data_IF_313179248407
#
_entry.id   IF_313179248407
#
_cell.length_a   1.000
_cell.length_b   1.000
_cell.length_c   1.000
_cell.angle_alpha   90.00
_cell.angle_beta   90.00
_cell.angle_gamma   90.00
#
_symmetry.space_group_name_H-M   'P 1'
#
loop_
_entity.id
_entity.type
_entity.pdbx_description
1 polymer ?
#
# COMPACT_ATOMS: atom_id res chain seq x y z
N UNK A 1 -31.46 9.24 -9.56
CA UNK A 1 -30.74 7.99 -8.64
C UNK A 1 -31.25 8.57 -6.93
N UNK A 2 -31.85 7.55 -6.51
CA UNK A 2 -31.81 7.98 -5.18
C UNK A 2 -30.62 7.54 -4.38
N UNK A 3 -30.02 8.57 -3.89
CA UNK A 3 -28.74 8.45 -3.23
C UNK A 3 -27.96 7.92 -2.06
N UNK A 4 -29.81 7.66 -1.42
CA UNK A 4 -29.63 6.33 -0.09
C UNK A 4 -28.81 4.90 -0.95
N UNK A 5 -29.39 4.66 -2.31
CA UNK A 5 -28.60 3.54 -2.54
C UNK A 5 -27.43 2.76 -2.72
N UNK A 6 -26.34 3.69 -2.93
CA UNK A 6 -24.93 3.94 -3.23
C UNK A 6 -24.08 3.95 -2.23
N UNK A 7 -24.28 3.95 -0.84
CA UNK A 7 -23.90 4.55 0.21
C UNK A 7 -23.12 6.04 0.05
N UNK A 8 -22.67 6.06 1.30
CA UNK A 8 -21.86 7.49 1.35
C UNK A 8 -21.02 7.71 2.62
N UNK A 9 -19.86 8.42 2.33
CA UNK A 9 -19.32 8.75 3.98
C UNK A 9 -20.20 9.28 4.72
N UNK A 10 -19.85 8.75 6.11
CA UNK A 10 -20.43 9.39 7.54
C UNK A 10 -20.12 10.98 7.62
N UNK A 11 -19.13 11.17 7.26
CA UNK A 11 -18.41 12.16 7.78
C UNK A 11 -16.78 12.67 6.74
N UNK A 12 -16.31 13.60 6.78
CA UNK A 12 -15.10 14.29 5.98
C UNK A 12 -13.95 13.42 7.11
N UNK A 13 -14.13 13.70 7.74
CA UNK A 13 -13.13 12.69 8.90
C UNK A 13 -12.92 10.99 8.39
N UNK A 14 -14.12 10.36 8.03
CA UNK A 14 -14.05 9.11 7.84
C UNK A 14 -13.78 8.92 6.13
N UNK A 15 -13.87 10.07 5.07
CA UNK A 15 -13.53 10.20 3.89
C UNK A 15 -12.05 10.18 4.05
N UNK A 16 -11.97 11.46 4.76
CA UNK A 16 -10.41 11.40 5.09
C UNK A 16 -9.31 10.45 5.35
N UNK A 17 -10.03 9.60 6.19
CA UNK A 17 -8.96 8.38 6.99
C UNK A 17 -9.58 6.88 6.03
N UNK A 18 -10.49 6.75 5.08
CA UNK A 18 -10.37 6.03 4.30
C UNK A 18 -9.49 6.25 2.78
N UNK A 19 -9.23 7.55 2.14
CA UNK A 19 -8.62 8.05 0.88
C UNK A 19 -7.09 7.88 1.67
N UNK A 20 -6.48 8.27 2.69
CA UNK A 20 -5.21 8.15 3.14
C UNK A 20 -5.11 6.86 3.45
N UNK A 21 -6.00 5.69 4.10
CA UNK A 21 -5.82 4.34 4.07
C UNK A 21 -6.14 3.63 2.50
N UNK A 22 -6.45 4.20 1.46
CA UNK A 22 -6.31 3.80 0.20
C UNK A 22 -5.13 4.11 -0.57
N UNK A 23 -4.50 5.57 -0.28
CA UNK A 23 -2.76 5.16 -0.58
C UNK A 23 -2.09 4.68 0.36
N UNK A 24 -2.22 5.02 1.34
CA UNK A 24 -1.18 4.49 2.66
C UNK A 24 -1.31 2.95 2.39
N UNK A 25 -0.52 2.19 1.69
CA UNK A 25 -0.62 0.71 1.61
C UNK A 25 1.15 -0.04 1.88
N UNK A 26 1.10 -1.33 1.12
CA UNK A 26 2.41 -1.89 0.51
C UNK A 26 3.20 -0.96 -0.18
N UNK A 27 2.61 -0.22 -1.08
CA UNK A 27 2.98 0.83 -1.79
C UNK A 27 4.15 2.30 -0.76
N UNK A 28 3.64 2.32 0.40
CA UNK A 28 4.29 3.15 0.97
C UNK A 28 5.56 2.00 1.86
N UNK A 29 5.31 1.54 2.52
CA UNK A 29 5.95 0.47 3.33
C UNK A 29 6.83 0.03 2.90
N UNK A 30 6.82 -0.72 2.06
CA UNK A 30 7.27 -1.69 1.12
C UNK A 30 8.16 -1.13 -0.08
N UNK A 31 7.30 -0.54 -1.03
CA UNK A 31 7.59 0.00 -2.35
C UNK A 31 8.66 1.44 -2.52
N UNK A 32 8.42 2.19 -1.47
CA UNK A 32 8.74 3.25 -1.49
C UNK A 32 10.69 3.04 -0.72
N UNK A 33 10.38 2.47 0.25
CA UNK A 33 11.99 1.82 0.63
C UNK A 33 12.86 1.42 -0.33
N UNK A 34 12.28 0.19 -1.12
CA UNK A 34 12.58 -0.48 -1.60
C UNK A 34 13.54 0.30 -3.15
N UNK A 35 12.40 1.29 -3.38
CA UNK A 35 12.90 2.26 -4.67
C UNK A 35 13.98 3.19 -4.69
N UNK A 36 14.36 3.75 -3.15
CA UNK A 36 15.16 4.66 -2.54
C UNK A 36 16.17 3.47 -2.50
N UNK A 37 15.73 2.95 -2.23
CA UNK A 37 17.52 1.47 -1.97
C UNK A 37 18.24 1.35 -3.49
N UNK A 38 17.34 1.37 -4.57
CA UNK A 38 17.84 1.31 -5.63
C UNK A 38 18.35 2.57 -6.38
N UNK A 39 17.04 4.27 -5.90
CA UNK A 39 17.55 4.99 -7.23
C UNK A 39 18.67 5.95 -5.91
N UNK A 40 18.88 6.03 -5.29
CA UNK A 40 20.14 6.71 -5.17
C UNK A 40 19.99 7.55 -3.40
N UNK A 41 19.26 6.82 -2.70
CA UNK A 41 18.73 7.63 -1.26
C UNK A 41 18.02 9.39 -1.63
N UNK A 42 18.83 9.80 -1.43
CA UNK A 42 18.51 11.12 -1.27
C UNK A 42 17.91 11.57 -2.42
N UNK A 43 19.08 11.18 -3.75
CA UNK A 43 18.23 12.06 -4.76
C UNK A 43 16.77 11.60 -5.30
N UNK A 44 16.18 10.22 -5.12
CA UNK A 44 15.06 9.77 -4.72
C UNK A 44 14.15 10.17 -4.27
N UNK A 45 14.80 10.98 -3.37
CA UNK A 45 13.02 11.52 -2.04
C UNK A 45 13.29 13.19 -2.55
N UNK A 46 14.00 13.61 -2.88
CA UNK A 46 13.89 15.02 -3.42
C UNK A 46 13.07 14.71 -4.36
N UNK A 47 13.08 13.80 -5.62
CA UNK A 47 12.65 14.10 -7.02
C UNK A 47 10.70 13.35 -6.72
N UNK A 48 10.83 12.34 -5.57
CA UNK A 48 9.34 11.89 -5.31
C UNK A 48 8.77 13.03 -4.47
N UNK A 49 9.18 13.83 -4.04
CA UNK A 49 8.23 15.03 -2.55
C UNK A 49 7.93 16.14 -3.89
N UNK A 50 9.32 16.61 -4.95
CA UNK A 50 8.82 16.92 -5.68
C UNK A 50 7.34 17.23 -6.65
N UNK A 51 7.38 15.73 -7.00
CA UNK A 51 6.55 14.73 -7.97
C UNK A 51 4.96 14.73 -7.10
N UNK A 52 5.15 14.19 -6.05
CA UNK A 52 3.98 14.03 -4.85
C UNK A 52 3.09 15.06 -4.94
N UNK A 53 3.69 16.50 -5.28
CA UNK A 53 3.51 18.17 -4.28
C UNK A 53 3.19 18.75 -5.47
N UNK A 54 3.70 17.92 -6.96
CA UNK A 54 3.07 18.97 -8.05
C UNK A 54 2.32 18.36 -8.82
N UNK A 55 2.89 17.26 -9.15
CA UNK A 55 1.90 15.90 -9.95
C UNK A 55 0.43 15.28 -9.27
N UNK A 56 1.09 14.89 -8.09
CA UNK A 56 0.64 13.99 -7.23
C UNK A 56 -0.76 14.73 -6.65
N UNK A 57 -0.54 16.05 -6.20
CA UNK A 57 -1.77 16.97 -5.89
C UNK A 57 -2.51 16.84 -7.29
N UNK A 58 -2.27 17.42 -8.36
CA UNK A 58 -3.17 17.72 -9.20
C UNK A 58 -3.68 16.38 -9.57
N UNK A 59 -3.34 15.39 -9.90
CA UNK A 59 -4.57 14.18 -10.44
C UNK A 59 -5.23 13.99 -9.46
N UNK A 60 -4.85 13.59 -7.89
CA UNK A 60 -5.16 13.54 -7.09
C UNK A 60 -6.56 14.23 -7.20
N UNK A 61 -6.78 15.87 -7.28
CA UNK A 61 -7.60 16.80 -7.10
C UNK A 61 -8.49 16.25 -8.00
N UNK A 62 -8.03 16.12 -9.29
CA UNK A 62 -8.49 16.08 -10.61
C UNK A 62 -9.67 14.64 -10.03
N UNK A 63 -8.54 14.13 -10.16
CA UNK A 63 -10.02 11.94 -9.83
C UNK A 63 -11.04 12.29 -9.20
N UNK A 64 -10.56 12.97 -7.53
CA UNK A 64 -11.75 13.44 -6.90
C UNK A 64 -12.68 14.36 -7.42
N UNK A 65 -12.68 15.10 -7.68
CA UNK A 65 -13.65 16.23 -9.05
C UNK A 65 -14.11 15.56 -9.64
N UNK A 66 -13.71 15.24 -10.39
CA UNK A 66 -14.18 13.87 -11.55
C UNK A 66 -15.54 12.60 -10.66
N UNK A 67 -14.95 12.30 -9.75
CA UNK A 67 -15.68 11.51 -9.12
C UNK A 67 -16.78 12.00 -8.35
N UNK A 68 -16.61 13.23 -7.75
CA UNK A 68 -17.37 14.41 -7.32
C UNK A 68 -18.52 14.69 -8.06
N UNK A 69 -18.27 15.33 -9.25
CA UNK A 69 -19.06 16.02 -10.49
C UNK A 69 -20.23 14.78 -10.74
N UNK A 70 -19.61 13.33 -11.44
CA UNK A 70 -20.08 12.60 -11.58
C UNK A 70 -21.44 11.63 -10.73
N UNK A 71 -20.64 11.85 -9.73
CA UNK A 71 -21.20 10.70 -8.89
C UNK A 71 -21.42 9.33 -9.39
N UNK A 72 -20.06 8.82 -9.93
CA UNK A 72 -20.18 7.82 -10.83
C UNK A 72 -18.61 7.29 -10.68
N UNK A 73 -18.54 5.64 -10.80
CA UNK A 73 -17.39 4.97 -10.84
C UNK A 73 -16.66 5.23 -12.00
N UNK A 74 -15.30 4.50 -12.13
CA UNK A 74 -14.29 5.22 -12.83
C UNK A 74 -14.99 4.86 -14.49
N UNK A 75 -15.71 4.40 -15.05
CA UNK A 75 -15.96 4.22 -16.45
C UNK A 75 -17.06 4.38 -16.76
N UNK A 76 -18.14 5.09 -16.18
CA UNK A 76 -18.98 5.79 -16.19
C UNK A 76 -18.69 7.66 -16.17
N UNK A 77 -17.80 7.74 -15.03
CA UNK A 77 -17.35 8.99 -15.23
C UNK A 77 -16.49 9.65 -16.03
N UNK A 78 -15.72 8.66 -17.20
CA UNK A 78 -15.17 8.90 -17.94
C UNK A 78 -15.90 9.16 -19.28
N UNK A 79 -17.16 8.20 -19.28
CA UNK A 79 -17.98 8.02 -20.21
C UNK A 79 -18.84 9.33 -20.04
N UNK A 80 -19.45 10.29 -18.71
CA UNK A 80 -20.14 10.90 -18.35
C UNK A 80 -19.04 12.36 -19.45
N UNK A 81 -17.87 12.87 -18.68
CA UNK A 81 -16.91 13.48 -19.52
C UNK A 81 -16.72 13.40 -20.79
N UNK A 82 -16.69 12.45 -21.59
CA UNK A 82 -16.28 12.14 -23.39
C UNK A 82 -16.73 10.92 -23.33
N UNK A 83 -17.51 10.74 -24.15
CA UNK A 83 -17.48 9.04 -24.74
C UNK A 83 -16.30 8.77 -25.80
N UNK A 84 -15.43 9.84 -26.34
CA UNK A 84 -14.32 8.91 -26.32
C UNK A 84 -13.61 8.52 -25.35
N UNK A 85 -13.34 8.99 -24.23
CA UNK A 85 -12.28 8.42 -23.33
C UNK A 85 -12.71 7.64 -22.14
N UNK A 86 -14.16 6.91 -22.80
CA UNK A 86 -14.70 5.36 -21.50
C UNK A 86 -13.90 4.63 -21.51
N UNK A 87 -12.61 4.11 -22.69
CA UNK A 87 -11.26 3.25 -23.12
C UNK A 87 -10.37 3.65 -21.61
N UNK A 88 -10.52 4.82 -21.19
CA UNK A 88 -9.36 5.11 -19.84
C UNK A 88 -9.99 4.43 -18.98
N UNK A 89 -10.99 4.82 -18.85
CA UNK A 89 -12.25 4.11 -17.18
C UNK A 89 -11.64 2.76 -17.04
N UNK A 90 -11.98 2.12 -18.02
CA UNK A 90 -11.53 0.23 -18.46
C UNK A 90 -10.48 0.39 -17.53
N UNK A 91 -9.38 0.67 -18.19
CA UNK A 91 -7.71 0.94 -17.97
C UNK A 91 -7.51 1.17 -16.41
N UNK A 92 -8.60 2.24 -15.81
CA UNK A 92 -8.48 2.69 -14.22
C UNK A 92 -9.30 1.63 -13.28
N UNK A 93 -9.71 -0.30 -14.18
CA UNK A 93 -10.37 -0.39 -13.40
C UNK A 93 -9.56 -1.80 -13.48
N UNK A 94 -8.86 -1.93 -14.82
CA UNK A 94 -7.85 -3.40 -15.31
C UNK A 94 -6.69 -3.28 -14.18
N UNK A 95 -6.25 -2.04 -13.99
CA UNK A 95 -5.20 -1.62 -13.06
C UNK A 95 -5.22 -2.70 -11.65
N UNK A 96 -6.11 -2.01 -10.85
CA UNK A 96 -6.44 -2.51 -9.59
C UNK A 96 -7.08 -3.32 -9.34
N UNK A 97 -7.51 -4.20 -10.48
CA UNK A 97 -7.70 -5.79 -10.42
C UNK A 97 -6.99 -6.41 -10.81
N UNK A 98 -5.84 -6.24 -11.49
CA UNK A 98 -4.37 -7.00 -11.89
C UNK A 98 -3.41 -7.03 -10.32
N UNK A 99 -3.37 -5.27 -10.02
CA UNK A 99 -2.86 -5.07 -8.51
C UNK A 99 -3.22 -6.18 -7.32
N UNK A 100 -4.52 -6.27 -7.22
CA UNK A 100 -5.31 -7.15 -6.30
C UNK A 100 -4.87 -8.82 -6.33
N UNK A 101 -4.12 -9.49 -7.61
CA UNK A 101 -3.85 -10.64 -7.72
C UNK A 101 -2.76 -10.99 -6.91
N UNK A 102 -1.41 -10.01 -6.88
CA UNK A 102 0.14 -10.48 -6.43
C UNK A 102 -0.65 -9.51 -4.84
N UNK A 103 -1.23 -8.47 -4.66
CA UNK A 103 -1.11 -7.58 -3.90
C UNK A 103 -2.12 -8.62 -2.18
N UNK A 104 -2.95 -9.18 -3.08
CA UNK A 104 -3.54 -10.30 -2.11
C UNK A 104 -2.50 -11.83 -1.25
N UNK A 105 -1.56 -11.93 -2.23
CA UNK A 105 -0.21 -13.19 -1.73
C UNK A 105 0.49 -12.20 -0.85
N UNK A 106 0.88 -10.65 -1.29
CA UNK A 106 1.88 -10.29 0.12
C UNK A 106 1.08 -10.13 1.36
N UNK A 107 -0.39 -9.95 0.76
CA UNK A 107 -1.13 -9.99 2.55
C UNK A 107 -1.54 -10.61 2.93
N UNK A 108 -1.51 -11.90 2.00
CA UNK A 108 -1.65 -12.98 3.25
C UNK A 108 -0.09 -13.70 4.01
N UNK A 109 0.72 -12.98 3.22
CA UNK A 109 2.44 -13.06 3.99
C UNK A 109 2.43 -12.40 5.35
N UNK A 110 1.59 -11.11 5.81
CA UNK A 110 1.76 -10.54 6.50
C UNK A 110 0.85 -10.91 7.37
N UNK A 111 -0.34 -12.31 7.39
CA UNK A 111 -0.68 -13.00 8.40
C UNK A 111 -0.19 -14.21 8.61
N UNK A 112 0.68 -14.85 7.95
CA UNK A 112 1.63 -15.80 8.10
C UNK A 112 2.66 -15.24 9.21
N UNK A 113 3.24 -14.11 8.96
CA UNK A 113 4.55 -13.64 9.50
C UNK A 113 3.87 -13.09 11.03
N UNK A 114 2.72 -12.68 11.10
CA UNK A 114 1.94 -12.24 12.17
C UNK A 114 2.27 -13.64 13.37
N UNK A 115 1.61 -14.92 12.97
CA UNK A 115 1.36 -15.91 13.62
C UNK A 115 3.07 -16.29 13.41
N UNK A 116 3.94 -16.44 12.66
CA UNK A 116 5.04 -16.99 12.81
C UNK A 116 6.17 -16.41 14.03
N UNK A 117 5.71 -14.51 14.00
CA UNK A 117 6.28 -13.77 15.06
C UNK A 117 5.36 -14.40 16.79
N UNK A 118 4.12 -14.66 16.86
CA UNK A 118 3.70 -14.83 17.77
C UNK A 118 3.54 -16.61 18.74
N UNK A 119 3.92 -16.88 17.40
CA UNK A 119 4.79 -18.83 17.77
C UNK A 119 6.17 -18.68 18.10
N UNK A 120 7.29 -18.27 17.40
CA UNK A 120 8.70 -17.34 17.49
C UNK A 120 8.58 -16.40 18.68
N UNK A 121 8.01 -16.25 19.70
CA UNK A 121 7.93 -14.42 20.20
C UNK A 121 9.46 -15.08 21.19
N UNK A 122 9.52 -16.43 21.82
CA UNK A 122 10.96 -16.80 22.92
C UNK A 122 12.25 -17.28 22.02
N UNK A 123 12.09 -17.62 20.83
CA UNK A 123 12.72 -18.34 19.43
C UNK A 123 13.35 -17.90 18.54
N UNK A 124 12.63 -16.64 18.28
CA UNK A 124 13.26 -15.92 17.11
C UNK A 124 12.64 -16.92 16.08
N UNK A 125 12.39 -16.33 14.90
CA UNK A 125 12.38 -17.13 13.28
C UNK A 125 13.17 -16.57 12.29
N UNK A 126 14.20 -16.80 11.89
CA UNK A 126 14.89 -16.03 10.67
C UNK A 126 14.09 -16.54 9.37
N UNK A 127 14.61 -15.23 9.05
CA UNK A 127 13.55 -14.48 7.66
C UNK A 127 13.84 -15.14 6.75
N UNK A 128 15.15 -15.51 6.00
CA UNK A 128 15.63 -16.31 5.02
C UNK A 128 15.00 -17.70 4.87
N UNK A 129 14.88 -17.98 5.69
CA UNK A 129 14.72 -19.35 5.76
C UNK A 129 13.23 -19.60 5.78
N UNK A 130 12.33 -18.87 6.77
CA UNK A 130 11.07 -18.76 6.80
C UNK A 130 10.35 -18.18 5.31
N UNK A 131 10.87 -17.21 4.88
CA UNK A 131 10.52 -16.98 3.41
C UNK A 131 10.86 -18.01 2.33
N UNK A 132 11.78 -18.53 2.46
CA UNK A 132 12.00 -19.42 1.30
C UNK A 132 10.98 -21.13 1.44
N UNK A 133 10.83 -21.24 2.95
CA UNK A 133 9.56 -22.27 3.19
C UNK A 133 8.30 -21.75 2.68
N UNK A 134 8.08 -20.36 2.87
CA UNK A 134 6.74 -19.95 2.05
C UNK A 134 6.88 -20.11 0.96
N UNK A 135 7.58 -19.56 0.98
CA UNK A 135 7.57 -19.09 -1.42
C UNK A 135 7.64 -20.74 -1.64
N UNK A 136 8.01 -22.02 -1.23
CA UNK A 136 8.60 -23.19 -1.82
C UNK A 136 6.95 -24.04 -1.28
N UNK A 137 6.04 -23.59 -0.73
CA UNK A 137 4.84 -24.36 -0.43
C UNK A 137 3.44 -23.42 -0.42
N UNK A 138 3.01 -23.69 -2.14
CA UNK A 138 1.93 -23.26 -2.29
C UNK A 138 0.25 -22.98 -1.61
N UNK A 139 0.79 -24.25 -0.93
CA UNK A 139 -0.89 -24.61 -0.47
C UNK A 139 -0.51 -23.61 0.53
N UNK A 140 0.13 -23.16 1.82
CA UNK A 140 0.29 -22.30 2.75
C UNK A 140 0.17 -20.95 2.16
N UNK A 141 0.74 -20.71 1.34
CA UNK A 141 0.61 -19.44 -0.19
C UNK A 141 -0.93 -19.14 0.05
N UNK A 142 -0.97 -20.08 -0.60
CA UNK A 142 -2.83 -19.99 -1.00
C UNK A 142 -3.75 -20.33 0.33
N UNK A 143 -3.48 -20.62 1.42
CA UNK A 143 -4.32 -20.58 2.92
C UNK A 143 -4.36 -19.11 3.45
N UNK A 144 -3.07 -18.26 3.48
CA UNK A 144 -3.20 -17.14 4.15
C UNK A 144 -3.49 -16.04 2.73
N UNK A 145 -3.42 -16.22 1.99
CA UNK A 145 -3.76 -15.19 1.30
C UNK A 145 -5.26 -15.18 0.85
N UNK A 146 -6.05 -16.44 0.89
CA UNK A 146 -7.42 -17.18 1.70
C UNK A 146 -7.74 -16.14 2.76
N UNK A 147 -6.99 -16.19 3.93
CA UNK A 147 -7.74 -15.43 4.79
C UNK A 147 -7.57 -13.42 4.74
N UNK A 148 -6.35 -13.53 3.80
CA UNK A 148 -6.85 -11.66 3.83
C UNK A 148 -7.74 -11.39 2.90
N UNK A 149 -8.06 -12.28 2.00
CA UNK A 149 -9.48 -12.21 1.09
C UNK A 149 -10.63 -11.98 1.76
N UNK A 150 -11.10 -13.29 2.63
CA UNK A 150 -12.02 -13.06 3.24
C UNK A 150 -11.99 -11.70 4.52
N UNK A 151 -11.12 -11.34 5.08
CA UNK A 151 -11.04 -10.16 5.75
C UNK A 151 -11.23 -9.24 4.97
N UNK A 152 -11.06 -9.01 3.38
CA UNK A 152 -10.95 -7.88 2.99
C UNK A 152 -12.56 -7.81 2.08
N UNK A 153 -12.97 -8.77 1.93
CA UNK A 153 -14.51 -9.16 1.54
C UNK A 153 -15.66 -9.04 2.14
N UNK A 154 -15.22 -9.51 3.79
CA UNK A 154 -16.44 -9.24 4.58
C UNK A 154 -16.02 -7.39 5.33
N UNK A 155 -15.08 -6.64 5.23
CA UNK A 155 -15.08 -5.52 5.06
C UNK A 155 -15.99 -5.09 3.99
N UNK A 156 -15.60 -5.05 2.47
CA UNK A 156 -16.21 -4.28 1.39
C UNK A 156 -18.41 -5.03 1.49
N UNK A 157 -18.39 -5.98 2.41
CA UNK A 157 -20.07 -6.54 2.29
C UNK A 157 -20.90 -5.78 3.11
N UNK A 158 -20.13 -4.83 4.26
CA UNK A 158 -20.56 -3.87 4.63
C UNK A 158 -20.79 -2.90 4.56
N UNK A 159 -20.02 -2.79 2.83
CA UNK A 159 -20.03 -1.19 2.47
C UNK A 159 -19.21 0.06 2.97
N UNK A 160 -19.50 1.57 2.28
CA UNK A 160 -18.20 2.12 2.84
C UNK A 160 -18.32 2.98 3.76
N UNK A 161 -19.53 3.32 4.36
CA UNK A 161 -19.33 3.81 5.69
C UNK A 161 -19.83 2.90 6.72
N UNK A 162 -20.20 1.51 6.76
CA UNK A 162 -19.92 0.79 7.78
C UNK A 162 -19.10 -0.02 7.35
N UNK A 163 -18.32 -0.68 6.25
CA UNK A 163 -17.51 -1.62 6.52
C UNK A 163 -15.72 -0.40 6.10
N UNK A 164 -15.84 0.31 5.15
CA UNK A 164 -14.23 0.54 4.60
C UNK A 164 -14.18 2.03 5.67
N UNK A 165 -14.93 2.70 6.34
CA UNK A 165 -14.53 4.23 6.75
C UNK A 165 -15.06 3.39 7.88
N UNK A 166 -15.73 2.71 8.59
CA UNK A 166 -15.08 1.98 9.69
C UNK A 166 -13.84 1.61 10.49
N UNK A 167 -13.48 0.62 9.65
CA UNK A 167 -12.14 0.10 9.31
C UNK A 167 -11.06 1.21 9.16
N UNK A 168 -11.08 1.87 8.53
CA UNK A 168 -9.85 3.35 8.29
C UNK A 168 -10.32 3.94 9.39
N UNK A 169 -10.84 4.29 10.26
CA UNK A 169 -10.91 5.41 11.11
C UNK A 169 -10.46 4.58 12.16
N UNK A 170 -10.23 3.24 12.52
CA UNK A 170 -9.43 2.98 13.76
C UNK A 170 -8.01 2.90 13.06
N UNK A 171 -7.47 1.78 11.76
CA UNK A 171 -6.93 1.50 11.39
C UNK A 171 -5.95 2.41 11.14
N UNK A 172 -5.97 3.64 10.64
CA UNK A 172 -4.98 4.49 9.98
C UNK A 172 -4.21 5.06 11.34
N UNK A 173 -5.12 5.31 12.45
CA UNK A 173 -4.18 5.93 13.71
C UNK A 173 -3.50 5.04 14.02
N UNK A 174 -3.87 3.21 14.14
CA UNK A 174 -3.02 2.36 14.71
C UNK A 174 -2.07 2.21 13.76
N UNK A 175 -2.31 1.91 12.89
CA UNK A 175 -0.63 1.96 11.89
C UNK A 175 0.49 3.01 12.17
N UNK A 176 -0.36 4.59 12.61
CA UNK A 176 0.89 5.24 12.41
C UNK A 176 1.46 5.29 13.55
N UNK A 177 0.83 5.04 14.70
CA UNK A 177 1.35 5.00 16.00
C UNK A 177 2.34 3.37 16.24
N UNK A 178 1.79 2.54 15.37
CA UNK A 178 2.85 1.38 15.43
C UNK A 178 3.74 1.45 14.32
N UNK A 179 3.85 2.45 13.35
CA UNK A 179 5.01 2.98 12.98
C UNK A 179 5.95 3.71 13.44
N UNK A 180 5.65 4.81 14.53
CA UNK A 180 6.30 5.46 15.21
C UNK A 180 7.35 4.41 16.11
N UNK A 181 6.66 3.45 16.98
CA UNK A 181 7.01 2.31 17.59
C UNK A 181 8.82 1.69 16.91
N UNK A 182 8.19 1.23 15.43
CA UNK A 182 9.18 0.81 15.17
C UNK A 182 9.96 1.49 14.49
N UNK A 183 10.04 2.89 14.44
CA UNK A 183 10.75 3.75 13.93
C UNK A 183 12.13 4.21 15.24
N UNK A 184 11.62 4.11 16.85
CA UNK A 184 12.01 4.73 17.67
C UNK A 184 13.03 3.34 18.10
N UNK A 185 12.66 1.87 17.11
CA UNK A 185 13.42 0.51 17.54
C UNK A 185 14.47 0.88 16.54
N UNK A 186 14.08 1.01 15.46
CA UNK A 186 15.04 0.72 14.30
C UNK A 186 16.33 1.85 14.27
N UNK A 187 15.63 3.30 15.42
CA UNK A 187 16.80 4.11 15.13
C UNK A 187 17.68 3.46 16.52
N UNK A 188 17.59 2.92 17.53
CA UNK A 188 17.95 2.06 18.43
C UNK A 188 19.48 1.34 18.69
N UNK A 189 18.95 1.05 17.06
CA UNK A 189 20.00 -0.29 16.62
C UNK A 189 21.89 0.40 16.35
N UNK A 190 22.48 -0.37 16.61
CA UNK A 190 24.39 0.06 16.59
C UNK A 190 24.19 0.07 15.05
N UNK A 191 24.92 1.27 14.39
CA UNK A 191 24.86 1.87 12.93
C UNK A 191 23.96 1.76 12.62
N UNK A 192 22.36 2.54 12.51
CA UNK A 192 21.13 2.82 11.99
C UNK A 192 21.21 4.33 11.40
N UNK A 193 22.34 4.93 12.18
CA UNK A 193 22.61 6.32 11.40
C UNK A 193 23.51 6.39 9.92
N UNK A 194 23.59 4.78 9.33
CA UNK A 194 24.43 4.80 8.45
C UNK A 194 23.10 4.77 7.04
N UNK A 195 22.17 4.29 7.31
CA UNK A 195 20.81 4.15 7.20
C UNK A 195 20.35 5.36 6.62
N UNK A 196 20.27 6.14 8.13
CA UNK A 196 19.46 7.82 7.93
C UNK A 196 20.57 9.08 7.26
N UNK A 197 22.00 8.86 6.87
CA UNK A 197 23.09 9.10 6.35
C UNK A 197 22.53 9.00 5.06
N UNK A 198 22.39 7.79 4.39
CA UNK A 198 21.70 6.89 3.19
C UNK A 198 20.24 8.35 2.50
N UNK A 199 19.59 8.23 2.98
CA UNK A 199 18.22 9.00 3.14
C UNK A 199 18.48 10.42 2.84
N UNK A 200 19.43 11.09 3.82
CA UNK A 200 19.01 12.45 3.92
C UNK A 200 20.21 13.39 3.85
N UNK A 201 21.22 12.63 3.25
CA UNK A 201 22.40 13.44 2.93
C UNK A 201 22.74 13.06 1.45
N UNK A 202 23.03 14.10 0.94
CA UNK A 202 23.42 14.74 -0.45
C UNK A 202 24.51 13.24 -1.00
N UNK A 203 24.81 12.47 -2.08
CA UNK A 203 25.53 11.68 -2.51
C UNK A 203 25.77 11.13 -1.81
N UNK A 204 25.47 10.59 -0.73
CA UNK A 204 25.71 9.25 0.38
C UNK A 204 25.79 7.94 -0.05
N UNK A 205 25.18 7.71 -1.00
CA UNK A 205 24.64 6.74 -1.28
C UNK A 205 25.83 6.44 -2.42
N UNK A 206 26.73 6.59 -2.60
CA UNK A 206 27.71 6.74 -3.92
C UNK A 206 29.00 6.51 -2.66
N UNK A 207 29.34 7.76 -2.07
CA UNK A 207 30.49 8.13 -1.07
C UNK A 207 29.99 6.63 0.56
N UNK A 208 28.89 6.62 1.23
CA UNK A 208 28.74 5.34 1.81
C UNK A 208 28.90 4.22 1.42
N UNK A 209 29.34 3.31 -0.11
CA UNK A 209 29.71 2.27 -1.10
C UNK A 209 27.69 1.72 -1.24
N UNK A 210 27.04 2.32 -0.44
CA UNK A 210 26.06 1.64 -0.96
C UNK A 210 25.40 1.37 -2.72
N UNK A 211 26.13 1.76 -3.52
CA UNK A 211 25.88 2.13 -4.93
C UNK A 211 27.73 2.33 -5.74
N UNK A 212 27.78 1.85 -6.25
CA UNK A 212 29.12 1.98 -7.43
C UNK A 212 29.37 3.39 -8.00
N UNK A 213 27.60 3.64 -8.59
CA UNK A 213 27.57 4.85 -9.50
C UNK A 213 26.18 5.62 -9.19
N UNK A 214 25.95 6.95 -8.91
CA UNK A 214 24.59 7.83 -9.08
C UNK A 214 24.11 7.31 -9.90
N UNK A 215 22.70 6.59 -10.17
CA UNK A 215 21.79 6.48 -11.14
C UNK A 215 21.30 8.13 -11.88
N UNK A 216 21.00 7.64 -13.21
CA UNK A 216 20.96 8.70 -14.20
C UNK A 216 19.52 9.31 -13.39
N UNK A 217 19.48 10.61 -13.89
CA UNK A 217 18.12 11.34 -13.01
C UNK A 217 16.71 10.98 -14.04
N UNK A 218 17.19 10.36 -15.30
CA UNK A 218 16.09 10.49 -15.75
C UNK A 218 15.11 8.66 -15.16
N UNK A 219 16.14 8.03 -15.23
CA UNK A 219 15.92 6.63 -14.30
C UNK A 219 14.76 6.72 -13.24
N UNK A 220 15.96 8.22 -12.09
CA UNK A 220 15.31 7.99 -10.89
C UNK A 220 14.19 8.56 -11.00
N UNK A 221 13.68 9.86 -11.67
CA UNK A 221 12.92 10.42 -12.33
C UNK A 221 11.22 9.45 -12.76
N UNK A 222 11.55 8.75 -13.65
CA UNK A 222 10.57 7.24 -13.60
C UNK A 222 10.23 6.65 -12.40
N UNK A 223 11.35 6.01 -11.67
CA UNK A 223 10.83 5.18 -10.76
C UNK A 223 10.27 6.12 -9.45
N UNK A 224 10.16 7.04 -9.22
CA UNK A 224 9.84 7.85 -8.40
C UNK A 224 8.11 8.53 -8.76
N UNK A 225 8.64 8.29 -10.11
CA UNK A 225 6.93 9.29 -10.87
C UNK A 225 6.06 8.05 -10.36
N UNK A 226 6.55 6.52 -11.07
CA UNK A 226 6.06 5.26 -10.53
C UNK A 226 5.37 5.32 -9.34
N UNK A 227 6.61 5.51 -8.34
CA UNK A 227 5.81 5.24 -6.84
C UNK A 227 4.97 6.21 -6.50
N UNK A 228 5.35 7.14 -6.53
CA UNK A 228 3.98 8.49 -6.95
C UNK A 228 2.95 8.15 -7.50
N UNK A 229 2.73 7.64 -8.24
CA UNK A 229 1.32 6.96 -8.82
C UNK A 229 0.49 5.64 -8.33
N UNK A 230 1.63 4.87 -7.46
CA UNK A 230 1.14 3.77 -7.13
C UNK A 230 0.89 4.10 -5.28
N UNK A 231 1.73 5.06 -4.44
CA UNK A 231 1.56 5.36 -3.37
C UNK A 231 0.26 5.86 -3.21
N UNK A 232 0.10 7.51 -3.96
CA UNK A 232 -1.30 7.58 -3.90
C UNK A 232 -2.56 7.30 -4.56
N UNK A 233 -2.07 5.97 -4.98
CA UNK A 233 -3.55 5.05 -5.38
C UNK A 233 -4.29 6.05 -6.84
N UNK A 234 -2.91 6.71 -7.58
CA UNK A 234 -3.54 7.22 -8.56
C UNK A 234 -3.98 6.55 -10.49
N UNK A 235 -4.96 6.76 -11.11
CA UNK A 235 -4.92 6.49 -12.44
C UNK A 235 -5.59 4.94 -12.34
N UNK A 236 -6.04 4.30 -10.68
CA UNK A 236 -6.40 3.17 -11.01
C UNK A 236 -7.95 3.01 -10.36
N UNK A 237 -8.67 4.45 -10.17
CA UNK A 237 -10.62 4.56 -10.34
C UNK A 237 -10.45 4.70 -8.55
N UNK A 238 -9.46 4.10 -7.88
CA UNK A 238 -9.66 4.41 -6.29
C UNK A 238 -10.40 5.86 -5.96
N UNK A 239 -9.46 7.15 -6.36
CA UNK A 239 -9.93 8.06 -6.34
C UNK A 239 -11.35 8.97 -6.60
N UNK A 240 -11.26 8.06 -7.88
CA UNK A 240 -13.24 8.71 -9.03
C UNK A 240 -13.70 8.14 -8.04
N UNK A 241 -13.79 7.01 -7.47
CA UNK A 241 -14.62 5.93 -6.62
C UNK A 241 -15.00 6.60 -5.49
N UNK A 242 -13.68 7.35 -4.87
CA UNK A 242 -14.30 7.60 -3.82
C UNK A 242 -14.40 9.11 -3.38
N UNK A 243 -14.18 10.28 -4.49
CA UNK A 243 -14.96 11.36 -4.68
C UNK A 243 -16.50 10.78 -5.42
N UNK A 244 -16.67 10.23 -5.83
CA UNK A 244 -17.80 9.81 -5.91
C UNK A 244 -19.20 9.79 -4.75
N UNK A 245 -18.75 9.20 -3.21
CA UNK A 245 -19.26 9.02 -2.02
C UNK A 245 -18.94 10.62 -1.14
N UNK A 246 -18.51 11.40 -1.73
CA UNK A 246 -18.13 12.83 -1.30
C UNK A 246 -19.36 13.48 -1.32
N UNK A 247 -19.31 14.63 -0.22
CA UNK A 247 -20.73 15.12 -0.41
C UNK A 247 -20.02 16.49 -1.15
N UNK A 248 -21.18 16.90 -1.75
CA UNK A 248 -20.64 18.56 -2.53
C UNK A 248 -20.19 19.61 -1.97
N UNK A 249 -20.51 19.65 -0.37
CA UNK A 249 -19.89 20.53 0.60
C UNK A 249 -18.44 20.60 0.92
N UNK A 250 -17.81 19.60 0.56
CA UNK A 250 -16.36 18.86 1.16
C UNK A 250 -15.13 19.89 0.55
N UNK A 251 -14.23 19.93 1.15
CA UNK A 251 -13.12 21.11 0.77
C UNK A 251 -12.44 19.95 -0.32
N UNK A 252 -12.67 20.07 -1.62
CA UNK A 252 -11.73 18.83 -2.20
C UNK A 252 -9.87 19.21 -2.48
N UNK A 253 -9.64 20.87 -3.09
CA UNK A 253 -8.31 21.11 -2.64
C UNK A 253 -7.84 21.04 -1.15
N UNK A 254 -8.68 21.55 -0.44
CA UNK A 254 -8.19 20.98 1.32
C UNK A 254 -8.07 19.36 1.50
N UNK A 255 -8.64 18.80 1.26
CA UNK A 255 -8.66 16.92 1.49
C UNK A 255 -7.70 16.57 0.41
N UNK A 256 -7.48 17.07 -0.29
CA UNK A 256 -6.25 16.43 -1.59
C UNK A 256 -4.51 16.80 -0.97
N UNK A 257 -4.75 17.72 -0.47
CA UNK A 257 -3.63 18.24 0.31
C UNK A 257 -3.14 17.21 1.34
N UNK A 258 -3.97 17.33 2.41
CA UNK A 258 -4.11 16.83 3.21
C UNK A 258 -3.75 14.70 3.64
N UNK A 259 -4.59 14.69 2.29
CA UNK A 259 -4.25 13.24 1.04
C UNK A 259 -2.83 12.76 1.30
N UNK A 260 -2.16 13.65 0.85
CA UNK A 260 -1.12 14.02 -0.35
C UNK A 260 -0.05 13.57 0.50
N UNK A 261 0.06 15.52 1.70
CA UNK A 261 1.04 15.18 2.55
C UNK A 261 1.10 13.95 4.08
N UNK A 262 -0.47 12.94 4.41
CA UNK A 262 -0.38 12.49 5.11
C UNK A 262 0.41 11.03 4.47
N UNK A 263 -0.27 10.65 3.05
CA UNK A 263 0.48 9.60 2.32
C UNK A 263 2.47 9.62 2.04
N UNK A 264 3.04 10.91 1.94
CA UNK A 264 4.15 11.42 1.61
C UNK A 264 4.73 10.65 3.48
N UNK A 265 4.35 11.66 4.07
CA UNK A 265 4.81 11.81 5.80
C UNK A 265 5.00 10.16 5.83
N UNK A 266 3.90 8.99 6.01
CA UNK A 266 4.10 7.80 6.00
C UNK A 266 4.71 7.18 5.21
N UNK A 267 5.07 7.21 3.98
CA UNK A 267 6.41 7.10 2.73
C UNK A 267 7.41 7.10 3.69
N UNK A 268 7.96 8.25 3.46
CA UNK A 268 8.94 8.54 4.69
C UNK A 268 9.55 8.26 6.20
N UNK A 269 8.60 7.94 6.74
CA UNK A 269 8.28 7.20 8.00
C UNK A 269 8.84 5.61 7.80
N UNK A 270 7.66 5.01 6.67
CA UNK A 270 8.45 3.71 6.53
C UNK A 270 9.61 3.49 6.10
N UNK A 271 10.28 4.23 5.24
CA UNK A 271 12.05 4.36 5.12
C UNK A 271 12.61 4.28 6.06
N UNK A 272 12.29 5.69 6.85
CA UNK A 272 12.65 5.96 8.41
C UNK A 272 12.79 4.50 9.20
N UNK A 273 11.88 3.66 9.11
CA UNK A 273 11.68 2.51 10.10
C UNK A 273 12.56 1.18 9.14
N UNK A 274 12.42 1.20 8.04
CA UNK A 274 12.98 -0.23 6.95
C UNK A 274 14.39 0.23 6.84
N UNK A 275 14.98 1.27 6.61
CA UNK A 275 16.05 1.26 5.75
C UNK A 275 17.21 1.61 7.16
N UNK A 276 17.40 2.00 7.96
CA UNK A 276 18.44 1.92 9.09
C UNK A 276 17.98 0.91 9.53
N UNK A 277 16.92 0.57 9.99
CA UNK A 277 16.95 -1.09 10.49
C UNK A 277 17.86 -2.50 9.65
N UNK A 278 17.52 -2.34 8.13
CA UNK A 278 17.90 -2.85 7.45
C UNK A 278 19.70 -2.96 6.87
N UNK A 279 20.23 -1.89 7.10
CA UNK A 279 21.38 -1.12 6.96
C UNK A 279 22.19 -1.55 8.37
N UNK A 280 21.73 -1.84 9.54
CA UNK A 280 22.08 -1.35 11.04
C UNK A 280 22.33 -3.17 11.03
N UNK A 281 21.52 -3.84 10.29
CA UNK A 281 21.49 -5.59 10.66
C UNK A 281 22.56 -6.24 9.66
N UNK A 282 22.76 -5.42 8.20
CA UNK A 282 23.55 -5.87 7.22
C UNK A 282 24.98 -6.08 7.99
N UNK A 283 25.01 -4.12 8.86
CA UNK A 283 26.88 -4.17 8.75
C UNK A 283 27.20 -4.92 10.34
N UNK A 284 26.70 -5.79 11.29
CA UNK A 284 26.19 -6.48 12.50
C UNK A 284 26.63 -7.46 11.97
N UNK A 285 26.62 -8.06 10.81
CA UNK A 285 26.43 -9.51 10.48
C UNK A 285 27.53 -8.94 9.24
N UNK A 286 27.99 -7.82 9.67
CA UNK A 286 30.33 -7.99 8.76
C UNK A 286 29.60 -7.88 7.35
N UNK A 287 28.91 -7.76 7.09
CA UNK A 287 28.32 -7.54 5.21
C UNK A 287 28.81 -6.22 4.70
N UNK A 288 29.35 -5.86 3.72
CA UNK A 288 29.63 -4.72 2.99
C UNK A 288 28.65 -3.83 2.83
N UNK A 289 28.32 -2.92 2.76
CA UNK A 289 26.95 -1.56 2.51
C UNK A 289 26.21 -1.97 1.15
N UNK A 290 27.03 -2.01 0.12
CA UNK A 290 26.92 -2.87 -0.89
C UNK A 290 26.23 -4.04 -1.08
N UNK A 291 26.29 -4.87 -0.53
CA UNK A 291 25.60 -6.08 -0.70
C UNK A 291 24.27 -6.43 0.53
N UNK A 292 24.08 -5.39 0.98
CA UNK A 292 23.09 -5.47 2.00
C UNK A 292 22.01 -5.33 0.74
N UNK A 293 20.69 -6.16 1.01
CA UNK A 293 19.84 -6.16 -0.37
C UNK A 293 18.76 -4.87 0.62
N UNK A 294 18.36 -3.82 -0.11
CA UNK A 294 17.41 -2.84 0.03
C UNK A 294 16.20 -3.05 -1.06
N UNK A 295 15.91 -4.44 -1.54
CA UNK A 295 15.49 -4.60 -2.68
C UNK A 295 13.95 -5.80 -2.22
N UNK A 296 12.91 -5.70 -3.47
CA UNK A 296 12.28 -6.81 -3.36
C UNK A 296 11.09 -7.65 -1.93
N UNK A 297 10.59 -8.12 -2.85
CA UNK A 297 9.70 -8.61 -1.38
C UNK A 297 10.61 -9.28 0.09
N UNK A 298 11.70 -9.38 -0.35
CA UNK A 298 12.76 -9.85 0.57
C UNK A 298 13.45 -8.83 1.57
N UNK A 299 13.49 -7.71 1.16
CA UNK A 299 13.13 -6.40 2.12
C UNK A 299 12.60 -7.07 3.21
N UNK A 300 10.90 -6.42 2.94
CA UNK A 300 10.01 -7.14 4.23
C UNK A 300 10.66 -8.32 4.89
N UNK A 301 9.97 -9.42 3.95
CA UNK A 301 10.03 -10.69 4.63
C UNK A 301 11.04 -11.33 5.32
N UNK A 302 12.37 -11.38 4.11
CA UNK A 302 13.40 -12.09 4.47
C UNK A 302 14.38 -10.80 5.49
N UNK A 303 14.59 -9.69 5.25
CA UNK A 303 15.71 -9.11 5.87
C UNK A 303 15.12 -8.15 6.71
N UNK A 304 13.71 -7.70 6.98
CA UNK A 304 13.51 -7.30 8.37
C UNK A 304 12.88 -8.04 9.51
N UNK A 305 12.36 -9.34 8.95
CA UNK A 305 12.17 -10.60 9.96
C UNK A 305 13.64 -10.91 10.46
N UNK A 306 14.75 -10.97 9.63
CA UNK A 306 16.32 -11.33 9.92
C UNK A 306 16.66 -9.96 11.42
N UNK A 307 16.36 -8.60 10.89
CA UNK A 307 16.39 -7.70 12.15
C UNK A 307 15.72 -8.00 13.87
N UNK A 308 14.39 -8.49 13.03
CA UNK A 308 13.71 -8.89 14.43
C UNK A 308 14.33 -10.05 14.55
N UNK A 309 14.89 -11.51 14.40
CA UNK A 309 15.05 -12.49 14.88
C UNK A 309 16.50 -12.35 15.64
N UNK A 310 17.28 -11.50 15.52
CA UNK A 310 18.74 -10.46 16.13
C UNK A 310 18.40 -9.60 17.09
N UNK A 311 17.58 -9.55 17.09
CA UNK A 311 16.58 -8.49 18.52
C UNK A 311 16.47 -9.47 19.95
N UNK A 312 16.30 -11.24 19.56
CA UNK A 312 16.18 -12.14 20.84
C UNK A 312 14.63 -11.79 20.47
N UNK A 313 14.52 -12.42 22.31
CA UNK A 313 13.13 -12.38 22.92
C UNK A 313 12.08 -11.34 22.46
N UNK A 314 12.49 -10.10 22.40
CA UNK A 314 11.85 -8.84 22.15
C UNK A 314 11.52 -8.89 20.81
N UNK A 315 12.51 -9.30 19.94
CA UNK A 315 12.29 -9.34 18.31
C UNK A 315 10.57 -9.80 17.92
N UNK A 316 10.28 -10.81 18.18
CA UNK A 316 8.99 -11.53 18.14
C UNK A 316 7.80 -10.33 18.36
N UNK A 317 7.71 -9.60 19.16
CA UNK A 317 6.96 -9.01 19.58
C UNK A 317 7.03 -7.22 18.75
N UNK A 318 8.47 -6.72 18.43
CA UNK A 318 8.56 -6.31 17.26
C UNK A 318 8.18 -6.55 15.60
N UNK A 319 8.43 -7.88 15.11
CA UNK A 319 7.93 -8.25 14.36
C UNK A 319 6.83 -8.47 14.29
N UNK A 320 5.90 -8.90 15.19
CA UNK A 320 4.51 -8.92 15.64
C UNK A 320 3.82 -7.28 14.66
N UNK A 321 4.11 -6.41 16.37
CA UNK A 321 3.70 -5.25 15.82
C UNK A 321 3.96 -4.57 14.04
N UNK A 322 4.73 -5.06 13.53
CA UNK A 322 5.52 -4.42 12.23
C UNK A 322 4.37 -5.07 11.39
N UNK A 323 4.52 -6.52 11.38
CA UNK A 323 3.55 -7.03 10.46
C UNK A 323 1.71 -7.16 10.63
N UNK A 324 1.74 -6.57 11.84
CA UNK A 324 0.24 -6.02 12.13
C UNK A 324 0.13 -4.65 11.09
N UNK A 325 1.16 -3.96 11.60
CA UNK A 325 0.83 -2.56 11.01
C UNK A 325 1.13 -2.98 9.35
N UNK A 326 1.84 -3.41 8.52
CA UNK A 326 1.81 -3.86 7.47
C UNK A 326 0.70 -4.41 6.74
N UNK A 327 -0.21 -5.55 7.94
CA UNK A 327 -1.36 -5.81 7.42
C UNK A 327 -2.69 -4.69 7.13
N UNK A 328 -2.45 -4.00 8.42
CA UNK A 328 -3.53 -2.74 8.41
C UNK A 328 -3.38 -2.37 6.86
N UNK A 329 -2.06 -1.54 6.74
CA UNK A 329 -1.82 -0.63 5.46
C UNK A 329 -2.56 -1.56 3.98
N UNK A 330 -1.77 -3.15 3.90
CA UNK A 330 -2.20 -3.53 2.66
C UNK A 330 -3.66 -4.26 2.81
N UNK A 331 -4.64 -3.91 3.86
CA UNK A 331 -6.16 -4.27 3.82
C UNK A 331 -6.96 -3.03 3.88
N UNK A 332 -6.31 -1.92 4.37
CA UNK A 332 -7.11 -0.31 3.59
C UNK A 332 -7.00 -0.48 2.24
N UNK A 333 -5.91 -0.56 1.46
CA UNK A 333 -5.32 -0.37 -0.05
C UNK A 333 -6.33 -1.32 -0.63
N UNK A 334 -6.75 -2.52 -0.13
CA UNK A 334 -7.05 -3.86 -1.16
C UNK A 334 -9.12 -3.72 -1.09
N UNK A 335 -8.95 -3.14 0.23
CA UNK A 335 -10.48 -2.76 0.09
C UNK A 335 -11.39 -1.82 -0.96
N UNK A 336 -10.14 -0.90 -0.76
CA UNK A 336 -10.65 0.52 -2.19
C UNK A 336 -10.14 0.24 -3.14
N UNK A 337 -9.39 -0.87 -3.54
CA UNK A 337 -9.32 -1.32 -5.12
C UNK A 337 -10.17 -2.04 -5.41
N UNK A 338 -10.76 -3.31 -4.48
CA UNK A 338 -12.08 -4.13 -4.48
C UNK A 338 -13.20 -3.27 -4.95
N UNK A 339 -13.33 -2.10 -4.22
CA UNK A 339 -14.43 -1.41 -4.29
C UNK A 339 -14.92 -0.11 -5.50
N UNK A 340 -13.10 -0.04 -6.14
CA UNK A 340 -13.41 0.69 -7.41
C UNK A 340 -13.87 -0.24 -8.66
N UNK A 341 -13.07 -1.47 -8.47
CA UNK A 341 -13.85 -2.38 -9.84
C UNK A 341 -15.24 -2.92 -9.14
N UNK A 342 -15.74 -3.45 -7.84
CA UNK A 342 -17.10 -3.49 -7.80
C UNK A 342 -18.03 -2.10 -8.27
N UNK A 343 -17.85 -1.48 -7.88
CA UNK A 343 -18.85 -0.33 -8.22
C UNK A 343 -18.92 0.61 -9.60
N UNK A 344 -17.66 -0.69 -10.68
CA UNK A 344 -17.91 0.15 -12.34
C UNK A 344 -18.84 -1.22 -12.60
N UNK A 345 -19.34 -2.12 -11.65
CA UNK A 345 -19.82 -2.79 -12.47
C UNK A 345 -21.33 -2.69 -11.93
N UNK A 346 -21.75 -2.48 -10.54
CA UNK A 346 -23.10 -1.67 -10.16
C UNK A 346 -23.50 -0.93 -10.38
N UNK A 347 -22.63 -0.04 -10.91
CA UNK A 347 -22.89 1.71 -12.04
C UNK A 347 -23.38 1.00 -13.30
N UNK A 348 -22.79 -0.12 -13.95
CA UNK A 348 -23.11 -0.77 -14.81
C UNK A 348 -24.66 -1.36 -15.08
N UNK A 349 -24.92 -2.04 -14.37
CA UNK A 349 -26.07 -2.51 -13.92
C UNK A 349 -27.20 -1.51 -13.54
N UNK A 350 -27.10 -0.74 -12.62
CA UNK A 350 -28.23 0.42 -12.56
C UNK A 350 -28.21 1.01 -14.26
N UNK A 351 -27.70 1.75 -14.91
CA UNK A 351 -27.23 2.19 -15.81
C UNK A 351 -28.27 1.28 -17.08
N UNK A 352 -28.49 -0.13 -16.78
CA UNK A 352 -29.75 -0.79 -17.75
C UNK A 352 -30.59 -0.74 -16.85
N UNK A 353 -30.76 -0.53 -15.89
CA UNK A 353 -32.46 -0.71 -15.48
C UNK A 353 -32.50 -1.65 -14.66
N UNK A 354 -31.16 -2.55 -14.32
CA UNK A 354 -31.22 -3.57 -13.32
C UNK A 354 -30.86 -3.11 -11.88
N UNK A 355 -31.66 -4.30 -10.97
CA UNK A 355 -31.24 -3.60 -9.52
C UNK A 355 -29.90 -4.50 -9.31
N UNK A 356 -28.57 -3.72 -9.06
CA UNK A 356 -27.39 -4.08 -8.75
C UNK A 356 -27.79 -4.74 -7.60
N UNK A 357 -27.00 -6.02 -7.22
CA UNK A 357 -26.79 -7.09 -5.74
C UNK A 357 -25.51 -6.38 -5.35
N UNK A 358 -25.27 -5.76 -4.70
CA UNK A 358 -23.69 -5.49 -3.92
C UNK A 358 -23.21 -6.63 -3.54
N UNK A 359 -23.59 -7.62 -2.64
CA UNK A 359 -23.43 -8.69 -2.31
C UNK A 359 -22.58 -9.53 -3.47
N UNK A 360 -23.53 -9.68 -4.38
CA UNK A 360 -23.14 -10.42 -5.75
C UNK A 360 -21.75 -9.97 -6.41
N UNK A 361 -21.90 -8.61 -6.88
CA UNK A 361 -20.91 -8.11 -7.79
C UNK A 361 -19.54 -8.28 -6.36
N UNK A 362 -19.46 -7.98 -5.26
CA UNK A 362 -18.11 -8.45 -4.58
C UNK A 362 -17.83 -9.86 -4.59
N UNK A 363 -18.62 -10.57 -4.13
CA UNK A 363 -18.50 -12.00 -4.09
C UNK A 363 -17.65 -12.29 -5.37
N UNK A 364 -18.20 -11.73 -6.64
CA UNK A 364 -17.68 -12.19 -7.68
C UNK A 364 -16.52 -11.66 -8.52
N UNK A 365 -16.01 -10.52 -8.19
CA UNK A 365 -14.78 -9.73 -7.72
C UNK A 365 -13.94 -10.55 -6.96
N UNK A 366 -14.17 -10.87 -5.61
CA UNK A 366 -13.44 -11.65 -5.20
C UNK A 366 -13.08 -12.65 -5.26
N UNK A 367 -13.99 -13.73 -5.91
CA UNK A 367 -13.43 -15.10 -6.53
C UNK A 367 -13.01 -14.93 -7.66
N UNK A 368 -13.11 -14.01 -8.74
CA UNK A 368 -12.20 -14.03 -9.81
C UNK A 368 -10.66 -13.61 -9.50
N UNK A 369 -10.87 -12.43 -8.90
CA UNK A 369 -8.97 -12.08 -7.88
C UNK A 369 -8.37 -13.57 -7.42
N UNK A 370 -9.17 -13.73 -6.36
CA UNK A 370 -8.71 -15.14 -6.14
C UNK A 370 -8.31 -16.33 -6.74
N UNK A 371 -8.98 -16.85 -7.77
CA UNK A 371 -8.61 -17.46 -8.60
C UNK A 371 -7.42 -17.18 -9.51
N UNK A 372 -6.72 -16.04 -10.30
CA UNK A 372 -6.06 -15.60 -10.53
C UNK A 372 -5.30 -15.86 -9.44
N UNK A 373 -4.87 -14.91 -8.45
CA UNK A 373 -4.21 -14.69 -6.97
C UNK A 373 -3.57 -16.21 -6.98
N UNK A 374 -4.16 -17.26 -7.31
CA UNK A 374 -3.65 -18.94 -6.90
C UNK A 374 -2.19 -19.31 -7.95
N UNK A 375 -3.05 -19.14 -9.04
CA UNK A 375 -1.59 -18.45 -10.52
C UNK A 375 -0.36 -17.92 -9.69
N UNK A 376 -0.28 -16.83 -9.26
CA UNK A 376 0.72 -15.86 -8.65
C UNK A 376 1.34 -16.43 -7.46
N UNK A 377 0.42 -17.06 -6.54
CA UNK A 377 0.76 -18.11 -5.29
C UNK A 377 1.71 -19.35 -5.61
N UNK A 378 1.13 -19.50 -6.53
CA UNK A 378 1.54 -21.32 -6.85
C UNK A 378 3.07 -21.22 -7.72
N UNK A 379 3.67 -19.90 -8.18
CA UNK A 379 4.56 -19.66 -9.34
C UNK A 379 5.74 -19.24 -8.36
N UNK A 380 6.17 -18.72 -6.68
CA UNK A 380 6.74 -18.75 -5.83
C UNK A 380 7.17 -16.97 -5.72
#
# INVERSE_FOLDING_TARGET
MDENKRGSFGSNIGFLMSAIGSAVGLGNIWGFPYKMGKSGGFTFLIIYLILAVFVGFAIMLSELAMGRKTGLGPVNAYKTVSKKFKWVGWLAILAPFLILTFYSVLGGYCIYYIVLNIVGLFKGVPGAESFGALLTNPGMSILVMLGFMIICYLINLNGVGGGIEKFNKIGMPALFVMLVIVIIRAWTLPHAAEGLKFMFVPGYAVKGGFIDKAPGVMSVLATAGGQMFFSLSLAMGAMITYGSYLGKDENLPKNSVIIVIADTIVAIMAGLAVIPAAVANGIAKGMAVSEIKLGGPTLLFATLQDVFHDMGTIGGVFGFIFYALVLIAAISSAISLIEAVAVTFIDRASARGEEPSRPRTITLVCIVVFLLACFVASDG
#
